data_IF_381589051496
#
_entry.id   IF_381589051496
#
_cell.length_a   1.000
_cell.length_b   1.000
_cell.length_c   1.000
_cell.angle_alpha   90.00
_cell.angle_beta   90.00
_cell.angle_gamma   90.00
#
_symmetry.space_group_name_H-M   'P 1'
#
loop_
_entity.id
_entity.type
_entity.pdbx_description
1 polymer ?
#
# COMPACT_ATOMS: atom_id res chain seq x y z
N UNK A 1 -8.38 -7.41 -13.91
CA UNK A 1 -8.91 -8.14 -12.30
C UNK A 1 -8.85 -6.98 -11.48
N UNK A 2 -8.70 -5.80 -11.18
CA UNK A 2 -9.77 -4.78 -10.01
C UNK A 2 -11.39 -4.82 -10.67
N UNK A 3 -11.31 -4.19 -12.16
CA UNK A 3 -12.74 -4.22 -12.27
C UNK A 3 -13.97 -5.66 -11.85
N UNK A 4 -13.14 -6.97 -11.22
CA UNK A 4 -13.92 -7.93 -11.05
C UNK A 4 -14.10 -8.22 -8.99
N UNK A 5 -13.64 -6.57 -8.84
CA UNK A 5 -13.62 -6.94 -7.04
C UNK A 5 -14.92 -6.50 -6.77
N UNK A 6 -16.10 -6.79 -5.81
CA UNK A 6 -16.73 -6.30 -5.18
C UNK A 6 -17.01 -5.13 -4.65
N UNK A 7 -17.86 -4.09 -4.68
CA UNK A 7 -17.50 -2.93 -4.29
C UNK A 7 -17.91 -3.02 -2.40
N UNK A 8 -18.31 -3.76 -2.04
CA UNK A 8 -18.24 -4.20 -0.66
C UNK A 8 -16.78 -4.63 -0.04
N UNK A 9 -15.69 -5.12 -0.96
CA UNK A 9 -14.46 -5.29 -0.03
C UNK A 9 -13.84 -3.80 -0.97
N UNK A 10 -13.93 -3.42 -2.01
CA UNK A 10 -13.41 -2.42 -2.50
C UNK A 10 -13.81 -1.50 -1.63
N UNK A 11 -14.68 -0.71 -0.90
CA UNK A 11 -14.76 0.57 0.01
C UNK A 11 -13.89 -0.02 0.95
N UNK A 12 -14.29 -1.10 1.53
CA UNK A 12 -14.28 -1.44 3.49
C UNK A 12 -12.29 -1.46 3.10
N UNK A 13 -11.91 -2.11 1.72
CA UNK A 13 -10.31 -1.90 2.27
C UNK A 13 -10.14 -0.09 1.83
N UNK A 14 -10.59 0.57 0.99
CA UNK A 14 -10.04 1.79 1.07
C UNK A 14 -10.56 2.67 2.09
N UNK A 15 -11.27 1.98 3.22
CA UNK A 15 -12.05 3.17 4.06
C UNK A 15 -10.53 2.48 4.85
N UNK A 16 -10.27 0.93 5.77
CA UNK A 16 -9.53 0.44 6.20
C UNK A 16 -8.25 1.07 5.77
N UNK A 17 -7.74 1.67 4.90
CA UNK A 17 -6.28 2.40 4.44
C UNK A 17 -6.32 4.12 4.85
N UNK A 18 -7.56 4.30 4.46
CA UNK A 18 -7.91 5.76 5.19
C UNK A 18 -7.81 6.03 6.51
N UNK A 19 -7.83 4.80 7.35
CA UNK A 19 -7.26 4.78 8.64
C UNK A 19 -5.42 4.48 9.16
N UNK A 20 -5.25 3.18 8.59
CA UNK A 20 -4.28 2.06 8.51
C UNK A 20 -3.42 2.49 7.51
N UNK A 21 -3.63 2.93 6.59
CA UNK A 21 -2.51 2.56 5.37
C UNK A 21 -1.40 4.10 5.25
N UNK A 22 -0.85 3.81 4.44
CA UNK A 22 0.44 4.73 4.44
C UNK A 22 1.07 4.86 2.42
N UNK A 23 0.92 5.94 2.17
CA UNK A 23 1.77 5.56 0.59
C UNK A 23 2.72 7.05 1.27
N UNK A 24 4.46 6.35 0.55
CA UNK A 24 5.34 7.00 1.26
C UNK A 24 6.56 6.45 0.34
N UNK A 25 7.72 7.36 0.46
CA UNK A 25 8.94 7.25 -0.14
C UNK A 25 9.93 6.71 0.72
N UNK A 26 10.07 5.27 0.60
CA UNK A 26 11.65 4.72 1.60
C UNK A 26 12.56 5.11 1.00
N UNK A 27 13.87 5.35 1.96
CA UNK A 27 15.31 5.60 1.84
C UNK A 27 15.95 4.46 2.44
N UNK A 28 16.81 3.56 2.11
CA UNK A 28 17.44 2.85 2.53
C UNK A 28 19.09 3.01 2.19
N UNK A 29 19.67 3.32 2.59
CA UNK A 29 21.50 3.00 2.59
C UNK A 29 21.68 1.58 1.95
N UNK A 30 22.91 1.55 0.85
CA UNK A 30 22.84 0.36 -0.09
C UNK A 30 24.77 0.91 -0.59
N UNK A 31 25.28 0.67 -0.34
CA UNK A 31 26.43 0.91 -0.91
C UNK A 31 26.79 0.46 -2.32
N UNK A 32 25.73 -0.33 -2.74
CA UNK A 32 25.41 -1.14 -3.96
C UNK A 32 24.56 -0.17 -5.43
N UNK A 33 24.48 0.95 -4.70
CA UNK A 33 23.66 2.15 -5.57
C UNK A 33 24.87 3.17 -5.78
N UNK A 34 25.07 3.74 -7.19
CA UNK A 34 25.52 5.10 -7.79
C UNK A 34 25.52 5.92 -6.26
N UNK A 35 24.27 6.69 -6.22
CA UNK A 35 24.47 7.62 -4.90
C UNK A 35 24.08 7.11 -3.68
N UNK A 36 24.24 5.80 -2.56
CA UNK A 36 24.54 5.69 -1.74
C UNK A 36 23.50 5.17 -1.21
N UNK A 37 21.92 5.10 -1.60
CA UNK A 37 20.64 5.38 -1.23
C UNK A 37 19.64 4.27 -2.57
N UNK A 38 19.27 3.40 -1.78
CA UNK A 38 17.84 3.04 -2.47
C UNK A 38 16.90 3.87 -2.09
N UNK A 39 15.96 4.60 -3.37
CA UNK A 39 14.62 5.47 -3.27
C UNK A 39 13.87 4.21 -3.50
N UNK A 40 12.66 3.88 -2.91
CA UNK A 40 11.62 3.12 -3.31
C UNK A 40 10.20 3.53 -2.80
N UNK A 41 9.53 3.71 -4.01
CA UNK A 41 7.96 4.10 -3.39
C UNK A 41 7.61 2.80 -3.14
N UNK A 42 6.49 3.48 -1.83
CA UNK A 42 5.97 1.81 -0.82
C UNK A 42 4.39 2.48 -0.07
N UNK A 43 3.56 1.33 -0.45
CA UNK A 43 2.20 1.44 0.10
C UNK A 43 2.33 0.32 0.68
N UNK A 44 1.81 0.47 2.08
CA UNK A 44 1.59 -0.50 3.20
C UNK A 44 0.30 -0.15 4.44
N UNK A 45 0.22 -1.44 4.87
CA UNK A 45 -1.37 -0.98 5.99
C UNK A 45 -0.36 -1.79 7.35
N UNK A 46 -0.23 -1.02 8.04
CA UNK A 46 -0.18 -1.80 9.81
C UNK A 46 -1.03 -2.38 10.56
N UNK A 47 -1.22 -3.63 11.07
CA UNK A 47 -2.38 -3.84 11.76
C UNK A 47 -1.55 -4.88 13.07
N UNK A 48 -2.53 -4.93 14.49
CA UNK A 48 -1.91 -5.82 15.28
C UNK A 48 -2.93 -7.81 14.71
N UNK A 49 -3.54 -7.74 14.00
CA UNK A 49 -4.19 -9.10 13.10
C UNK A 49 -3.44 -9.42 12.15
N UNK A 50 -3.32 -10.14 11.67
CA UNK A 50 -2.11 -10.88 10.72
C UNK A 50 -3.43 -10.88 9.49
N UNK A 51 -4.92 -11.23 10.19
CA UNK A 51 -5.77 -12.15 9.08
C UNK A 51 -6.20 -11.14 8.29
N UNK A 52 -7.08 -9.98 8.80
CA UNK A 52 -7.17 -8.93 7.62
C UNK A 52 -6.26 -8.36 6.68
N UNK A 53 -4.85 -8.63 7.38
CA UNK A 53 -3.92 -7.75 6.05
C UNK A 53 -3.41 -8.92 5.07
N UNK A 54 -3.55 -10.80 5.61
CA UNK A 54 -3.89 -11.61 4.55
C UNK A 54 -5.15 -11.31 3.88
N UNK A 55 -5.74 -10.93 4.04
CA UNK A 55 -7.59 -11.23 3.57
C UNK A 55 -7.36 -10.22 2.59
N UNK A 56 -6.89 -8.66 2.94
CA UNK A 56 -6.46 -7.73 2.12
C UNK A 56 -5.54 -8.38 0.91
N UNK A 57 -4.43 -8.99 1.34
CA UNK A 57 -3.26 -9.48 0.64
C UNK A 57 -4.35 -10.42 -0.67
N UNK A 58 -4.85 -11.34 -0.23
CA UNK A 58 -5.90 -11.73 -0.89
C UNK A 58 -6.81 -11.33 -1.98
N UNK A 59 -7.33 -9.70 -1.45
CA UNK A 59 -8.15 -9.53 -2.73
C UNK A 59 -7.37 -8.93 -3.90
N UNK A 60 -6.40 -8.45 -3.24
CA UNK A 60 -5.44 -7.53 -3.89
C UNK A 60 -4.33 -8.16 -4.76
N UNK A 61 -4.37 -9.39 -4.67
CA UNK A 61 -3.77 -10.40 -5.40
C UNK A 61 -1.96 -10.28 -5.15
N UNK A 62 -1.39 -9.32 -4.74
CA UNK A 62 -0.09 -8.47 -4.06
C UNK A 62 0.37 -8.31 -3.19
N UNK A 63 1.56 -7.76 -2.86
CA UNK A 63 2.34 -7.22 -1.63
C UNK A 63 2.99 -8.58 -1.10
N UNK A 64 3.63 -8.09 0.35
CA UNK A 64 4.27 -8.89 1.11
C UNK A 64 3.55 -8.96 2.48
N UNK A 65 3.38 -9.60 3.55
CA UNK A 65 2.98 -9.74 5.07
C UNK A 65 4.20 -9.85 5.99
N UNK A 66 5.00 -8.96 6.57
CA UNK A 66 5.84 -9.52 7.57
C UNK A 66 5.38 -8.78 8.77
N UNK A 67 5.65 -9.32 9.94
CA UNK A 67 6.03 -9.18 11.00
C UNK A 67 6.77 -8.21 11.03
N UNK A 68 6.81 -7.12 12.48
CA UNK A 68 7.70 -5.64 12.36
C UNK A 68 8.17 -5.97 14.08
N UNK A 69 9.11 -5.54 14.81
CA UNK A 69 9.81 -5.11 15.86
C UNK A 69 8.83 -4.96 16.74
N UNK A 70 8.14 -4.12 16.48
CA UNK A 70 7.47 -2.97 17.56
C UNK A 70 6.12 -3.56 17.68
N UNK A 71 6.12 -5.50 16.94
CA UNK A 71 4.64 -5.90 17.85
C UNK A 71 3.54 -5.51 16.89
N UNK A 72 3.74 -5.21 15.55
CA UNK A 72 2.05 -5.50 15.01
C UNK A 72 3.13 -6.02 13.19
N UNK A 73 1.94 -6.34 12.42
CA UNK A 73 1.96 -6.93 10.93
C UNK A 73 1.97 -5.76 10.18
N UNK A 74 2.58 -5.96 9.10
CA UNK A 74 2.71 -4.97 7.73
C UNK A 74 2.51 -5.97 6.65
N UNK A 75 1.50 -5.29 5.67
CA UNK A 75 0.74 -5.53 4.28
C UNK A 75 1.83 -4.39 3.75
N UNK A 76 2.59 -4.80 2.91
CA UNK A 76 3.74 -3.78 1.91
C UNK A 76 3.98 -4.03 0.61
N UNK A 77 3.55 -3.26 -0.67
CA UNK A 77 3.52 -3.36 -1.77
C UNK A 77 4.86 -2.06 -1.96
N UNK A 78 6.18 -2.92 -2.01
CA UNK A 78 7.38 -1.85 -2.58
C UNK A 78 7.98 -1.95 -4.42
N UNK A 79 6.93 -2.86 -4.70
CA UNK A 79 7.37 -2.75 -6.19
C UNK A 79 7.29 -2.46 -7.21
N UNK A 80 7.40 -1.52 -8.11
CA UNK A 80 6.63 -0.61 -9.36
C UNK A 80 5.41 -1.12 -9.59
N UNK A 81 6.11 -2.84 -10.78
CA UNK A 81 4.79 -3.28 -11.38
C UNK A 81 3.43 -3.36 -10.88
N UNK A 82 3.83 -3.68 -9.30
CA UNK A 82 2.22 -3.65 -8.79
C UNK A 82 1.71 -2.59 -8.60
N UNK A 83 2.65 -1.81 -7.62
CA UNK A 83 2.37 -0.19 -7.82
C UNK A 83 1.33 0.07 -8.54
N UNK A 84 1.94 0.09 -9.87
CA UNK A 84 1.13 0.95 -10.87
C UNK A 84 0.37 -0.04 -11.24
N UNK A 85 0.19 -1.31 -11.66
CA UNK A 85 -0.94 -2.01 -12.01
C UNK A 85 -1.78 -2.23 -11.59
N UNK A 86 -1.99 -2.39 -10.08
CA UNK A 86 -2.67 -3.31 -8.77
C UNK A 86 -3.17 -2.04 -7.91
N UNK A 87 -1.99 -1.38 -7.22
CA UNK A 87 -2.49 -0.50 -6.02
C UNK A 87 -2.70 1.12 -6.80
N UNK A 88 -2.32 1.36 -7.42
CA UNK A 88 -2.82 2.92 -8.22
C UNK A 88 -4.28 2.31 -9.33
N UNK A 89 -4.66 1.56 -9.92
CA UNK A 89 -6.08 1.57 -10.06
C UNK A 89 -7.05 1.29 -9.43
N UNK A 90 -6.50 0.50 -8.02
CA UNK A 90 -7.65 -0.05 -7.21
C UNK A 90 -7.24 1.22 -6.55
N UNK A 91 -7.51 2.20 -5.69
CA UNK A 91 -7.60 3.30 -4.94
C UNK A 91 -7.85 4.68 -6.42
N UNK A 92 -8.08 4.58 -7.74
CA UNK A 92 -8.69 5.64 -8.50
C UNK A 92 -9.58 5.16 -8.78
N UNK A 93 -10.35 3.40 -8.80
CA UNK A 93 -11.81 3.32 -8.47
C UNK A 93 -12.16 3.22 -7.27
N UNK A 94 -11.90 3.02 -6.14
CA UNK A 94 -12.19 3.35 -4.92
C UNK A 94 -11.27 4.20 -3.95
N UNK A 95 -12.09 5.72 -4.03
CA UNK A 95 -11.71 6.87 -3.96
C UNK A 95 -11.52 7.05 -2.48
N UNK A 96 -10.21 6.93 -1.58
CA UNK A 96 -10.50 7.63 -0.28
C UNK A 96 -11.39 8.97 0.03
N UNK A 97 -11.91 8.88 1.49
CA UNK A 97 -12.86 9.91 1.86
C UNK A 97 -12.10 11.05 2.68
N UNK A 98 -10.77 10.78 2.82
CA UNK A 98 -10.20 10.91 4.29
C UNK A 98 -9.43 12.24 3.25
N UNK A 99 -9.79 13.72 3.61
CA UNK A 99 -8.90 14.65 2.62
C UNK A 99 -7.50 14.42 2.51
N UNK A 100 -6.49 14.12 4.32
CA UNK A 100 -5.42 13.82 4.08
C UNK A 100 -5.06 12.73 3.71
N UNK A 101 -5.30 11.09 3.44
CA UNK A 101 -5.45 10.73 2.28
C UNK A 101 -5.53 10.65 0.73
N UNK A 102 -6.38 11.53 0.26
CA UNK A 102 -6.38 12.22 -0.54
C UNK A 102 -5.10 12.59 -1.57
N UNK A 103 -4.83 13.64 -0.03
CA UNK A 103 -3.54 14.19 -0.57
C UNK A 103 -2.30 13.85 -0.60
N UNK A 104 -2.34 12.75 0.72
CA UNK A 104 -0.81 11.70 0.17
C UNK A 104 -0.95 11.06 -0.72
N UNK A 105 -1.67 10.20 -1.40
CA UNK A 105 -2.38 9.71 -2.43
C UNK A 105 -1.66 10.28 -3.67
N UNK A 106 -2.34 11.47 -3.99
CA UNK A 106 -1.97 12.80 -5.03
C UNK A 106 -0.58 12.86 -5.10
N UNK A 107 0.07 12.97 -4.12
CA UNK A 107 1.26 13.35 -4.41
C UNK A 107 2.53 12.37 -4.45
N UNK A 108 2.01 10.73 -4.03
CA UNK A 108 2.67 9.60 -4.49
C UNK A 108 2.49 9.65 -6.04
N UNK A 109 1.34 9.87 -6.40
CA UNK A 109 0.83 9.26 -7.84
C UNK A 109 2.11 10.29 -9.18
N UNK A 110 2.06 11.18 -8.59
CA UNK A 110 2.76 12.29 -9.09
C UNK A 110 4.35 12.18 -9.04
N UNK A 111 5.11 11.26 -8.16
CA UNK A 111 6.47 11.23 -7.99
C UNK A 111 7.12 10.20 -8.96
#
# INVERSE_FOLDING_TARGET
MIKKIPEKHGYYITGFTDGEGSFNISFRKRNDYLIGWKVTPCFNISQDEREILAWIKNILKCGTIRFRKDGVWMFEVNNQKALNQIILPFFDRFRFLSKKKKLQYQKFVNY
#
